data_IF_789107944226
#
_entry.id   IF_789107944226
#
_cell.length_a   1.000
_cell.length_b   1.000
_cell.length_c   1.000
_cell.angle_alpha   90.00
_cell.angle_beta   90.00
_cell.angle_gamma   90.00
#
_symmetry.space_group_name_H-M   'P 1'
#
loop_
_entity.id
_entity.type
_entity.pdbx_description
1 polymer ?
#
# COMPACT_ATOMS: atom_id res chain seq x y z
N UNK A 1 -11.99 9.51 29.09
CA UNK A 1 -11.81 8.45 28.78
C UNK A 1 -10.63 8.79 27.88
N UNK A 2 -9.41 7.68 28.37
CA UNK A 2 -8.18 8.36 27.48
C UNK A 2 -8.58 7.42 26.33
N UNK A 3 -8.17 8.43 25.65
CA UNK A 3 -7.70 7.71 23.74
C UNK A 3 -6.85 7.53 23.41
N UNK A 4 -6.12 5.94 23.93
CA UNK A 4 -4.82 5.51 23.87
C UNK A 4 -4.69 5.32 22.00
N UNK A 5 -3.99 6.09 21.73
CA UNK A 5 -3.20 5.91 20.18
C UNK A 5 -2.83 4.95 19.96
N UNK A 6 -2.59 3.96 20.21
CA UNK A 6 -1.99 2.56 19.57
C UNK A 6 -1.38 3.10 18.55
N UNK A 7 -0.01 3.77 17.97
CA UNK A 7 0.47 4.00 16.78
C UNK A 7 0.94 2.63 16.35
N UNK A 8 0.39 1.90 15.23
CA UNK A 8 1.49 1.39 14.18
C UNK A 8 1.95 2.07 13.09
N UNK A 9 3.27 2.01 13.47
CA UNK A 9 4.43 2.56 12.41
C UNK A 9 4.47 1.53 10.80
N UNK A 10 4.60 2.14 9.32
CA UNK A 10 4.87 1.26 8.62
C UNK A 10 5.96 1.84 8.24
N UNK A 11 6.80 1.25 8.44
CA UNK A 11 8.77 1.58 7.70
C UNK A 11 8.35 0.96 6.09
N UNK A 12 9.37 1.29 4.70
CA UNK A 12 9.26 0.94 3.54
C UNK A 12 10.90 0.19 3.77
N UNK A 13 10.97 -1.03 3.39
CA UNK A 13 12.65 -1.49 3.49
C UNK A 13 12.81 -1.95 1.80
N UNK A 14 13.84 -1.62 1.21
CA UNK A 14 14.25 -2.17 -0.03
C UNK A 14 15.55 -2.88 -0.01
N UNK A 15 15.49 -4.45 -0.81
CA UNK A 15 16.60 -5.27 -0.60
C UNK A 15 16.93 -4.64 -2.31
N UNK A 16 18.53 -4.57 -2.52
CA UNK A 16 19.14 -4.43 -3.68
C UNK A 16 19.77 -6.04 -4.03
N UNK A 17 20.12 -6.19 -5.21
CA UNK A 17 20.96 -7.52 -5.77
C UNK A 17 21.80 -6.61 -6.81
N UNK A 18 23.18 -7.07 -7.07
CA UNK A 18 23.88 -6.89 -7.85
C UNK A 18 24.57 -7.59 -8.51
N UNK A 19 25.43 -7.71 -9.89
CA UNK A 19 26.25 -8.09 -10.57
C UNK A 19 27.14 -7.76 -11.22
N UNK A 20 28.32 -7.82 -12.25
CA UNK A 20 28.66 -7.01 -13.11
C UNK A 20 28.00 -6.90 -14.29
N UNK A 21 26.57 -7.47 -14.40
CA UNK A 21 26.23 -7.60 -15.35
C UNK A 21 24.66 -6.28 -14.90
N UNK A 22 24.36 -6.19 -13.92
CA UNK A 22 23.81 -4.99 -13.74
C UNK A 22 22.88 -5.27 -12.33
N UNK A 23 21.98 -4.40 -11.51
CA UNK A 23 21.60 -4.18 -10.54
C UNK A 23 20.09 -4.77 -10.93
N UNK A 24 19.41 -5.05 -9.52
CA UNK A 24 17.66 -5.29 -9.20
C UNK A 24 17.64 -5.16 -8.00
N UNK A 25 15.69 -4.54 -7.93
CA UNK A 25 15.59 -4.47 -6.42
C UNK A 25 14.00 -4.62 -5.97
N UNK A 26 13.86 -4.95 -4.60
CA UNK A 26 12.45 -5.01 -4.37
C UNK A 26 12.09 -4.33 -3.14
N UNK A 27 11.20 -4.35 -2.82
CA UNK A 27 10.89 -3.02 -1.69
C UNK A 27 9.59 -3.71 -0.86
N UNK A 28 9.41 -3.21 0.31
CA UNK A 28 7.99 -4.15 1.28
C UNK A 28 8.15 -3.73 2.52
N UNK A 29 6.54 -3.40 2.98
CA UNK A 29 6.16 -2.71 4.23
C UNK A 29 6.77 -3.84 5.14
N UNK A 30 7.30 -3.40 6.50
CA UNK A 30 7.16 -3.74 7.94
C UNK A 30 5.91 -2.53 8.45
N UNK A 31 6.09 -3.61 9.20
CA UNK A 31 4.25 -3.05 10.33
C UNK A 31 5.09 -3.63 11.81
N UNK A 32 4.83 -2.70 12.26
CA UNK A 32 5.54 -2.63 13.91
C UNK A 32 4.11 -2.51 14.52
N UNK A 33 4.06 -3.30 15.37
CA UNK A 33 3.00 -3.17 16.29
C UNK A 33 3.44 -3.45 18.14
N UNK A 34 2.63 -2.94 18.60
CA UNK A 34 3.24 -2.90 19.96
C UNK A 34 2.62 -3.88 20.41
N UNK A 35 3.82 -4.75 21.15
CA UNK A 35 3.37 -5.65 22.17
C UNK A 35 2.42 -5.82 23.63
N UNK A 36 1.40 -6.84 23.10
CA UNK A 36 0.18 -6.65 23.80
C UNK A 36 -0.95 -5.37 23.64
N UNK A 37 -0.56 -4.89 21.93
CA UNK A 37 -2.13 -4.02 21.44
C UNK A 37 -2.94 -4.91 21.46
N UNK A 38 -4.30 -4.81 21.37
CA UNK A 38 -5.47 -5.40 21.28
C UNK A 38 -5.48 -5.67 19.54
N UNK A 39 -5.81 -6.40 19.19
CA UNK A 39 -6.41 -6.18 17.65
C UNK A 39 -6.93 -5.13 17.27
N UNK A 40 -6.24 -4.25 16.58
CA UNK A 40 -7.08 -3.36 15.76
C UNK A 40 -8.49 -3.28 14.84
N UNK A 41 -9.47 -3.76 15.67
CA UNK A 41 -10.45 -3.78 14.57
C UNK A 41 -11.12 -3.14 13.59
N UNK A 42 -10.90 -3.43 12.07
CA UNK A 42 -10.59 -2.69 11.03
C UNK A 42 -10.23 -4.05 10.01
N UNK A 43 -10.31 -3.45 8.55
CA UNK A 43 -10.08 -4.06 7.30
C UNK A 43 -8.97 -3.08 7.13
N UNK A 44 -7.62 -3.64 6.33
CA UNK A 44 -6.70 -2.65 6.02
C UNK A 44 -7.40 -2.82 4.49
N UNK A 45 -6.76 -1.53 4.07
CA UNK A 45 -6.97 -1.12 2.77
C UNK A 45 -6.65 -1.89 1.39
N UNK A 46 -7.34 -3.18 0.39
CA UNK A 46 -6.97 -3.75 -0.58
C UNK A 46 -7.57 -3.70 -1.35
N UNK A 47 -7.08 -3.97 -2.79
CA UNK A 47 -7.71 -3.48 -4.03
C UNK A 47 -8.27 -4.79 -4.62
N UNK A 48 -9.69 -4.44 -4.56
CA UNK A 48 -10.34 -5.77 -4.38
C UNK A 48 -10.35 -5.92 -6.43
N UNK A 49 -10.47 -4.93 -6.96
CA UNK A 49 -9.83 -4.44 -7.96
C UNK A 49 -8.78 -3.63 -8.54
N UNK A 50 -7.86 -4.39 -8.66
CA UNK A 50 -6.66 -3.16 -9.53
C UNK A 50 -6.79 -2.89 -10.39
N UNK A 51 -5.94 -2.08 -10.47
CA UNK A 51 -5.82 -1.28 -11.65
C UNK A 51 -4.49 -1.20 -12.53
N UNK A 52 -5.54 -1.50 -14.06
CA UNK A 52 -5.01 -2.32 -15.15
C UNK A 52 -4.40 -1.01 -15.98
N UNK A 53 -3.07 -1.35 -16.53
CA UNK A 53 -2.61 -0.72 -17.65
C UNK A 53 -4.12 -0.62 -18.72
N UNK A 54 -3.92 1.14 -19.21
CA UNK A 54 -4.90 0.86 -20.40
C UNK A 54 -3.98 1.30 -21.86
N UNK A 55 -4.01 0.88 -22.84
CA UNK A 55 -3.59 1.76 -24.12
C UNK A 55 -4.60 2.47 -24.33
N UNK A 56 -4.49 3.56 -25.00
CA UNK A 56 -5.18 4.80 -25.40
C UNK A 56 -3.88 5.73 -26.67
N UNK A 57 -4.70 6.17 -27.67
CA UNK A 57 -4.14 7.32 -29.11
C UNK A 57 -3.62 8.47 -27.96
N UNK A 58 -2.60 8.98 -28.75
CA UNK A 58 -2.19 10.34 -28.40
C UNK A 58 -3.08 11.24 -28.31
N UNK A 59 -3.85 12.36 -27.50
CA UNK A 59 -5.18 13.52 -27.55
C UNK A 59 -6.11 12.57 -26.90
N UNK A 60 -6.23 11.31 -27.21
CA UNK A 60 -7.07 10.71 -26.09
C UNK A 60 -7.38 10.80 -24.62
N UNK A 61 -8.29 10.53 -24.48
CA UNK A 61 -8.75 10.68 -22.97
C UNK A 61 -8.85 9.06 -22.22
N UNK A 62 -7.68 8.81 -21.46
CA UNK A 62 -7.52 7.53 -20.47
C UNK A 62 -8.43 7.35 -18.92
N UNK A 63 -8.61 6.25 -18.93
CA UNK A 63 -9.87 5.92 -17.47
C UNK A 63 -9.04 4.67 -16.79
N UNK A 64 -8.40 5.17 -15.84
CA UNK A 64 -7.82 4.30 -15.01
C UNK A 64 -8.55 4.32 -13.59
N UNK A 65 -9.39 2.88 -13.83
CA UNK A 65 -10.14 2.66 -12.54
C UNK A 65 -9.82 1.19 -11.92
N UNK A 66 -10.24 1.46 -10.49
CA UNK A 66 -9.70 0.54 -9.34
C UNK A 66 -10.91 0.49 -8.30
N UNK A 67 -10.96 -0.82 -7.67
CA UNK A 67 -12.17 -0.64 -6.93
C UNK A 67 -11.32 -1.13 -5.20
N UNK A 68 -11.65 0.00 -3.68
CA UNK A 68 -10.98 -0.02 -2.60
C UNK A 68 -11.31 -0.80 -1.44
N UNK A 69 -11.46 -1.82 -0.86
CA UNK A 69 -12.23 -2.35 0.46
C UNK A 69 -11.04 -1.44 1.67
N UNK A 70 -11.88 -1.52 2.59
CA UNK A 70 -10.79 -0.82 4.28
C UNK A 70 -11.92 -0.15 4.64
N UNK A 71 -11.70 -0.89 5.78
CA UNK A 71 -12.47 0.11 7.23
C UNK A 71 -11.46 0.48 8.31
N UNK A 72 -11.74 1.60 8.60
CA UNK A 72 -12.30 3.10 8.26
C UNK A 72 -11.59 3.11 6.66
N UNK A 73 -12.77 3.51 5.95
CA UNK A 73 -13.12 4.18 4.68
C UNK A 73 -11.39 4.80 4.00
N UNK A 74 -10.97 3.70 3.14
CA UNK A 74 -9.44 4.67 3.21
C UNK A 74 -9.39 5.42 2.52
N UNK A 75 -8.37 5.79 2.22
CA UNK A 75 -8.14 7.88 1.37
C UNK A 75 -7.16 6.90 0.56
N UNK A 76 -7.56 7.57 -1.02
CA UNK A 76 -6.91 7.33 -2.21
C UNK A 76 -6.54 8.11 -2.86
N UNK A 77 -4.84 8.40 -3.00
CA UNK A 77 -4.10 9.39 -3.92
C UNK A 77 -3.68 8.62 -5.69
N UNK A 78 -3.52 9.67 -6.21
CA UNK A 78 -2.70 9.13 -7.60
C UNK A 78 -1.80 10.42 -7.81
#
# INVERSE_FOLDING_TARGET
MLSSNVKVALEMLRCMAENELGSAWTEGPIIIAAFGAAPQEGEAPDFVMPVRPVVVGEGETAVLEGKVSGKPKPTVKW
#
